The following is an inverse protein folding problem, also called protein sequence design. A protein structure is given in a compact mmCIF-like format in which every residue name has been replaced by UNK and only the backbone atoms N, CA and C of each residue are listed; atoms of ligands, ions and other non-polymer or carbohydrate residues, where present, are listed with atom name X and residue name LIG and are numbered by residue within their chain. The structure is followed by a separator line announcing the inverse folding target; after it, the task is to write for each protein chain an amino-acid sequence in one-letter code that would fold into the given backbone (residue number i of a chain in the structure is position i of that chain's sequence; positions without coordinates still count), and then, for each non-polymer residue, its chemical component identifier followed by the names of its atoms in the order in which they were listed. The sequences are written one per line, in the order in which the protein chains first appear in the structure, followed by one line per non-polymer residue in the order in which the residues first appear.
data_IF_840539093606
#
_entry.id   IF_840539093606
#
_cell.length_a   1.000
_cell.length_b   1.000
_cell.length_c   1.000
_cell.angle_alpha   90.00
_cell.angle_beta   90.00
_cell.angle_gamma   90.00
#
_symmetry.space_group_name_H-M   'P 1'
#
loop_
_entity.id
_entity.type
_entity.pdbx_description
1 polymer ?
#
# COMPACT_ATOMS: atom_id res chain seq x y z
N UNK A 1 0.17 11.75 22.59
CA UNK A 1 1.40 11.75 21.84
C UNK A 1 2.56 12.59 21.41
N UNK A 2 2.77 12.95 22.46
CA UNK A 2 3.80 14.41 22.34
C UNK A 2 5.68 14.53 21.53
N UNK A 3 6.15 13.23 21.42
CA UNK A 3 7.19 12.75 21.38
C UNK A 3 7.93 13.63 19.95
N UNK A 4 7.09 13.49 19.09
CA UNK A 4 7.43 13.78 17.22
C UNK A 4 8.36 12.52 16.84
N UNK A 5 8.24 11.49 17.25
CA UNK A 5 8.92 10.27 17.02
C UNK A 5 7.88 9.51 15.74
N UNK A 6 8.28 9.59 14.42
CA UNK A 6 7.49 9.08 13.58
C UNK A 6 7.13 6.98 13.57
N UNK A 7 7.92 6.78 14.29
CA UNK A 7 7.67 5.06 14.03
C UNK A 7 7.62 5.06 15.51
N UNK A 8 7.12 3.50 15.87
CA UNK A 8 7.59 2.83 17.34
C UNK A 8 6.80 1.84 17.08
N UNK A 9 7.66 0.87 18.34
CA UNK A 9 7.56 -0.67 18.51
C UNK A 9 6.88 -1.02 19.53
N UNK A 10 5.54 -1.75 19.87
CA UNK A 10 5.11 -2.41 20.55
C UNK A 10 5.05 -3.89 20.69
N UNK A 11 5.00 -4.68 21.54
CA UNK A 11 4.77 -5.51 22.69
C UNK A 11 4.29 -6.26 23.71
N UNK A 12 2.95 -6.96 23.23
CA UNK A 12 2.13 -7.39 23.65
C UNK A 12 2.43 -8.92 24.30
N UNK A 13 3.93 -9.16 24.73
CA UNK A 13 3.60 -10.64 24.61
C UNK A 13 3.58 -11.83 22.95
N UNK A 14 2.69 -11.14 22.39
CA UNK A 14 2.54 -12.43 21.52
C UNK A 14 2.85 -11.82 20.29
N UNK A 15 3.00 -10.68 19.79
CA UNK A 15 3.20 -9.80 18.61
C UNK A 15 3.83 -8.87 18.81
N UNK A 16 4.77 -8.44 17.79
CA UNK A 16 5.76 -7.46 17.81
C UNK A 16 5.00 -5.88 16.73
N UNK A 17 4.41 -5.36 17.07
CA UNK A 17 4.15 -4.27 16.26
C UNK A 17 4.89 -3.15 15.79
N UNK A 18 5.48 -2.94 14.71
CA UNK A 18 5.87 -1.62 13.82
C UNK A 18 4.55 -0.91 14.02
N UNK A 19 4.61 0.58 14.27
CA UNK A 19 3.76 1.31 14.10
C UNK A 19 4.53 2.75 13.33
N UNK A 20 4.00 2.64 12.34
CA UNK A 20 4.35 4.06 11.73
C UNK A 20 3.15 5.28 11.45
N UNK A 21 3.31 6.36 12.52
CA UNK A 21 2.51 7.63 12.71
C UNK A 21 2.88 8.79 12.47
N UNK A 22 3.34 9.63 11.51
CA UNK A 22 4.13 10.50 11.07
C UNK A 22 2.86 11.39 11.31
N UNK A 23 3.06 13.14 11.48
CA UNK A 23 2.40 13.95 12.23
C UNK A 23 1.42 14.56 11.10
N UNK A 24 0.50 14.71 10.70
CA UNK A 24 -0.44 15.16 9.90
C UNK A 24 -1.04 13.85 8.60
N UNK A 25 -0.38 13.10 9.08
CA UNK A 25 -1.00 11.86 7.79
C UNK A 25 -1.44 10.10 8.86
N UNK A 26 -2.07 9.58 7.89
CA UNK A 26 -2.44 8.52 8.53
C UNK A 26 -1.81 7.45 9.06
N UNK A 27 -1.80 6.58 10.13
CA UNK A 27 -0.99 5.77 10.61
C UNK A 27 -1.35 4.24 10.24
N UNK A 28 -0.31 3.81 9.85
CA UNK A 28 0.22 1.94 9.45
C UNK A 28 0.90 1.75 10.66
N UNK A 29 0.42 0.19 10.25
CA UNK A 29 1.22 -0.77 11.42
C UNK A 29 1.66 -2.12 10.92
N UNK A 30 2.49 -2.93 11.27
CA UNK A 30 3.56 -3.80 11.09
C UNK A 30 3.30 -5.29 11.57
N UNK A 31 2.53 -6.25 11.77
CA UNK A 31 2.64 -6.68 12.99
C UNK A 31 3.56 -8.37 12.61
N UNK A 32 4.57 -8.73 13.12
CA UNK A 32 5.03 -10.06 13.22
C UNK A 32 4.77 -10.71 14.57
N UNK A 33 3.95 -12.00 14.13
CA UNK A 33 3.72 -12.75 15.19
C UNK A 33 4.72 -13.80 15.93
N UNK A 34 5.11 -13.70 17.23
CA UNK A 34 5.80 -14.78 17.43
C UNK A 34 5.56 -16.25 17.13
N UNK A 35 4.09 -16.57 17.61
CA UNK A 35 4.04 -18.31 17.36
C UNK A 35 4.24 -18.07 15.75
N UNK A 36 4.39 -18.04 14.74
CA UNK A 36 4.79 -17.81 13.50
C UNK A 36 5.90 -17.74 12.96
N UNK A 37 6.70 -16.88 13.22
CA UNK A 37 7.98 -16.74 13.59
C UNK A 37 8.64 -18.13 14.02
N UNK A 38 8.39 -18.80 14.69
CA UNK A 38 8.90 -19.80 14.99
C UNK A 38 8.41 -21.45 14.60
N UNK A 39 8.26 -21.52 13.67
CA UNK A 39 7.59 -22.53 12.66
C UNK A 39 8.38 -22.16 11.41
N UNK A 40 9.14 -23.54 10.96
CA UNK A 40 9.53 -23.09 9.65
C UNK A 40 9.16 -22.66 8.32
N UNK A 41 7.90 -22.29 8.30
CA UNK A 41 7.34 -21.77 7.50
C UNK A 41 7.23 -19.92 7.55
N UNK A 42 7.63 -19.56 8.87
CA UNK A 42 8.04 -18.08 9.35
C UNK A 42 9.10 -17.79 9.13
N UNK A 43 10.37 -18.34 8.69
CA UNK A 43 11.75 -18.09 8.37
C UNK A 43 11.65 -16.80 7.65
N UNK A 44 10.90 -16.81 6.50
CA UNK A 44 10.86 -15.14 5.71
C UNK A 44 10.27 -14.07 7.29
N UNK A 45 9.23 -14.47 8.09
CA UNK A 45 8.77 -13.60 8.53
C UNK A 45 9.96 -13.10 9.65
N UNK A 46 10.86 -13.79 10.19
CA UNK A 46 11.91 -13.76 11.19
C UNK A 46 13.33 -12.65 10.37
N UNK A 47 13.04 -12.97 9.15
CA UNK A 47 14.33 -12.32 8.37
C UNK A 47 14.01 -11.04 7.99
N UNK A 48 12.79 -11.21 7.64
CA UNK A 48 11.87 -9.38 6.97
C UNK A 48 12.06 -8.67 8.55
N UNK A 49 11.37 -8.99 10.00
CA UNK A 49 12.27 -8.56 10.89
C UNK A 49 13.70 -8.36 11.58
N UNK A 50 14.38 -8.99 11.04
CA UNK A 50 16.06 -8.68 11.29
C UNK A 50 16.42 -7.13 10.33
N UNK A 51 15.98 -7.74 9.05
CA UNK A 51 16.22 -6.72 8.27
C UNK A 51 15.38 -5.58 8.62
N UNK A 52 14.50 -5.66 9.01
CA UNK A 52 13.97 -3.68 9.37
C UNK A 52 13.76 -3.09 10.79
N UNK A 53 14.32 -4.31 11.36
CA UNK A 53 14.90 -3.47 13.15
C UNK A 53 16.26 -4.22 13.35
N UNK A 54 16.58 -4.38 12.61
CA UNK A 54 18.25 -4.89 12.92
C UNK A 54 19.44 -3.68 13.13
N UNK A 55 20.11 -3.31 13.97
CA UNK A 55 21.01 -2.31 13.89
C UNK A 55 21.44 -1.30 13.04
N UNK A 56 22.20 -2.49 11.52
CA UNK A 56 22.21 -1.52 10.69
C UNK A 56 21.11 -0.21 9.91
N UNK A 57 20.30 -1.23 10.15
CA UNK A 57 18.95 -0.26 9.97
C UNK A 57 18.46 1.02 10.40
N UNK A 58 18.44 0.54 12.22
CA UNK A 58 18.28 1.99 12.96
C UNK A 58 18.96 2.81 13.13
N UNK A 59 21.08 2.50 13.46
CA UNK A 59 21.49 3.04 13.44
C UNK A 59 22.90 3.28 13.03
N UNK A 60 23.23 1.99 12.13
CA UNK A 60 24.52 2.14 11.37
C UNK A 60 24.82 3.22 9.90
N UNK A 61 23.52 2.60 9.14
CA UNK A 61 23.13 3.19 8.00
C UNK A 61 22.94 5.08 7.74
N UNK A 62 23.30 5.02 6.42
CA UNK A 62 22.74 6.17 5.87
C UNK A 62 21.55 6.58 6.17
N UNK A 63 21.14 7.82 6.54
CA UNK A 63 20.04 8.37 6.87
C UNK A 63 18.90 7.56 6.06
N UNK A 64 19.25 7.91 4.74
CA UNK A 64 18.22 7.52 3.70
C UNK A 64 17.82 6.10 3.86
N UNK A 65 18.67 5.54 4.13
CA UNK A 65 18.86 3.99 4.20
C UNK A 65 18.26 3.07 5.75
N UNK A 66 18.06 4.28 6.57
CA UNK A 66 17.03 3.96 7.85
C UNK A 66 16.14 3.82 7.88
N UNK A 67 15.09 2.97 9.03
CA UNK A 67 13.83 2.41 9.27
C UNK A 67 12.82 3.47 8.76
N UNK A 68 13.33 5.34 9.58
CA UNK A 68 12.28 5.87 9.06
C UNK A 68 12.30 6.29 7.46
N UNK A 69 13.55 6.35 7.00
CA UNK A 69 13.05 6.90 5.52
C UNK A 69 12.57 5.70 4.87
N UNK A 70 12.67 4.57 4.87
CA UNK A 70 11.62 3.91 4.16
C UNK A 70 10.81 3.77 4.80
N UNK A 71 10.11 3.92 5.65
CA UNK A 71 8.53 4.21 6.08
C UNK A 71 7.47 4.89 5.36
N UNK A 72 9.05 6.38 4.80
CA UNK A 72 8.53 7.56 4.31
C UNK A 72 8.35 7.40 2.80
N UNK A 73 9.35 6.71 1.96
CA UNK A 73 9.65 6.58 0.80
C UNK A 73 8.02 5.49 0.56
N UNK A 74 7.95 4.57 1.20
CA UNK A 74 7.13 3.37 1.41
C UNK A 74 5.70 3.90 1.24
N UNK A 75 5.42 5.19 1.63
CA UNK A 75 4.19 6.09 1.44
C UNK A 75 4.04 6.52 0.55
N UNK A 76 5.18 7.10 0.41
CA UNK A 76 5.37 7.97 -0.88
C UNK A 76 4.60 6.94 -2.30
N UNK A 77 5.02 6.05 -2.71
CA UNK A 77 5.44 4.89 -3.11
C UNK A 77 3.88 4.76 -3.47
N UNK A 78 3.18 4.50 -2.32
CA UNK A 78 1.49 4.22 -2.16
C UNK A 78 0.90 5.48 -2.68
N UNK A 79 0.93 6.48 -2.51
CA UNK A 79 0.49 7.41 -2.89
C UNK A 79 0.60 7.75 -4.60
N UNK A 80 1.67 7.43 -5.33
CA UNK A 80 1.98 7.12 -6.25
C UNK A 80 1.18 5.99 -7.32
N UNK A 81 0.60 4.88 -6.65
CA UNK A 81 0.74 4.03 -6.94
C UNK A 81 -1.02 3.93 -6.86
N UNK A 82 -1.69 4.88 -6.08
CA UNK A 82 -2.93 5.25 -5.72
C UNK A 82 -3.36 6.31 -6.62
N UNK A 83 -2.69 7.04 -7.61
CA UNK A 83 -2.85 8.29 -8.17
C UNK A 83 -3.41 7.32 -9.93
N UNK A 84 -2.13 6.28 -9.94
CA UNK A 84 -2.07 5.60 -11.42
C UNK A 84 -2.79 4.22 -11.13
N UNK A 85 -3.65 4.01 -10.17
CA UNK A 85 -4.92 3.49 -10.11
C UNK A 85 -6.19 4.09 -10.71
N UNK A 86 -6.40 5.29 -9.86
CA UNK A 86 -7.21 6.27 -10.10
C UNK A 86 -7.16 6.55 -11.71
N UNK A 87 -6.30 7.33 -12.22
CA UNK A 87 -6.38 7.04 -13.69
C UNK A 87 -7.00 5.98 -14.43
N UNK A 88 -6.39 4.66 -14.25
CA UNK A 88 -6.80 3.67 -15.19
C UNK A 88 -7.81 3.10 -14.90
N UNK A 89 -8.66 3.80 -13.67
CA UNK A 89 -9.89 3.25 -13.40
C UNK A 89 -11.29 4.45 -14.30
N UNK A 90 -10.29 5.44 -14.23
CA UNK A 90 -11.04 6.78 -15.06
C UNK A 90 -11.43 6.43 -16.36
N UNK A 91 -10.11 5.90 -17.27
CA UNK A 91 -9.99 5.64 -17.87
C UNK A 91 -10.70 4.05 -18.84
N UNK A 92 -10.46 3.49 -17.90
CA UNK A 92 -11.39 1.95 -18.31
C UNK A 92 -13.04 2.48 -18.44
N UNK A 93 -13.58 3.16 -17.44
CA UNK A 93 -14.71 4.11 -17.07
C UNK A 93 -14.97 4.91 -18.84
N UNK A 94 -14.47 5.78 -18.69
CA UNK A 94 -14.64 6.26 -20.29
C UNK A 94 -14.49 5.62 -21.37
N UNK A 95 -13.94 4.65 -21.47
CA UNK A 95 -13.97 3.59 -22.57
C UNK A 95 -15.13 2.74 -22.53
N UNK A 96 -15.83 2.48 -20.86
CA UNK A 96 -17.12 1.43 -21.09
C UNK A 96 -18.30 2.23 -21.48
N UNK A 97 -18.42 3.53 -20.94
CA UNK A 97 -18.72 4.80 -21.66
C UNK A 97 -18.97 4.42 -23.13
N UNK A 98 -17.90 4.68 -23.98
CA UNK A 98 -17.67 5.01 -25.34
C UNK A 98 -18.81 3.57 -25.80
N UNK A 99 -17.82 2.50 -25.68
CA UNK A 99 -18.74 1.20 -25.71
C UNK A 99 -20.11 1.29 -26.22
N UNK A 100 -21.13 1.80 -24.65
CA UNK A 100 -22.43 1.64 -24.70
C UNK A 100 -22.96 2.79 -25.57
N UNK A 101 -22.16 3.48 -25.92
CA UNK A 101 -22.83 4.97 -26.50
C UNK A 101 -22.82 4.26 -28.26
N UNK A 102 -21.82 3.37 -28.48
CA UNK A 102 -21.25 2.59 -29.95
C UNK A 102 -22.52 2.01 -30.20
N UNK A 103 -22.91 0.77 -29.04
CA UNK A 103 -23.82 0.03 -29.17
C UNK A 103 -25.16 0.20 -29.29
N UNK A 104 -25.32 1.63 -28.17
CA UNK A 104 -26.57 2.41 -28.29
C UNK A 104 -27.27 3.10 -29.92
N UNK A 105 -25.71 3.62 -30.53
CA UNK A 105 -26.17 4.09 -31.67
C UNK A 105 -26.07 2.81 -32.86
N UNK A 106 -25.66 1.63 -32.79
CA UNK A 106 -26.28 0.78 -33.85
C UNK A 106 -26.85 0.38 -33.39
N UNK A 107 -27.81 -0.10 -32.24
CA UNK A 107 -28.68 -0.60 -32.04
C UNK A 107 -30.34 0.23 -32.52
N UNK A 108 -29.87 2.09 -32.58
CA UNK A 108 -30.68 2.66 -33.25
C UNK A 108 -31.22 3.00 -34.56
N UNK A 109 -29.47 2.38 -35.27
CA UNK A 109 -29.16 2.58 -36.41
C UNK A 109 -30.19 1.45 -37.18
N UNK A 110 -29.87 -0.10 -36.75
CA UNK A 110 -30.50 -1.01 -36.77
C UNK A 110 -32.32 -1.31 -36.83
N UNK A 111 -32.69 -0.26 -36.14
CA UNK A 111 -33.93 -0.04 -35.71
C UNK A 111 -34.85 0.88 -36.39
N UNK A 112 -34.40 2.04 -37.11
CA UNK A 112 -34.66 2.57 -37.82
C UNK A 112 -34.70 1.80 -39.51
N UNK A 113 -33.92 1.16 -39.38
CA UNK A 113 -33.80 0.57 -40.80
C UNK A 113 -35.39 -0.99 -41.10
N UNK A 114 -36.72 -0.66 -40.02
CA UNK A 114 -37.38 -1.44 -39.90
C UNK A 114 -38.72 -0.86 -40.17
N UNK A 115 -38.55 0.37 -39.95
CA UNK A 115 -39.23 1.47 -39.78
C UNK A 115 -39.86 1.78 -41.04
N UNK A 116 -39.75 1.18 -42.85
CA UNK A 116 -40.05 1.24 -43.52
C UNK A 116 -41.14 0.30 -44.54
#
# INVERSE_FOLDING_TARGET
RQTGVPAGLLFNGRALRLRSAPRGESSGWLDFRVAEMVQTSGRPISTALRLLLGQPRLLSLPRAQRLAALLEDSRKFQNEVSERLAEQVLHALYELLRGFQSAHDASNKAAGQWGE
#
